data_IF_999637540885
#
_entry.id   IF_999637540885
#
_cell.length_a   1.000
_cell.length_b   1.000
_cell.length_c   1.000
_cell.angle_alpha   90.00
_cell.angle_beta   90.00
_cell.angle_gamma   90.00
#
_symmetry.space_group_name_H-M   'P 1'
#
loop_
_entity.id
_entity.type
_entity.pdbx_description
1 polymer ?
#
# COMPACT_ATOMS: atom_id res chain seq x y z
N UNK A 1 -2.15 27.15 -3.06
CA UNK A 1 -1.70 26.39 -1.93
C UNK A 1 -2.80 25.03 -2.34
N UNK A 2 -2.51 24.09 -2.84
CA UNK A 2 -3.38 23.10 -3.46
C UNK A 2 -3.96 22.41 -1.37
N UNK A 3 -5.45 22.85 -1.45
CA UNK A 3 -5.98 22.45 -0.11
C UNK A 3 -5.62 20.64 0.26
N UNK A 4 -5.19 20.56 1.34
CA UNK A 4 -5.31 18.84 1.73
C UNK A 4 -6.20 18.31 1.73
N UNK A 5 -7.06 17.36 1.00
CA UNK A 5 -8.21 17.16 1.50
C UNK A 5 -8.02 16.08 2.64
N UNK A 6 -9.18 16.63 3.74
CA UNK A 6 -9.09 15.93 5.13
C UNK A 6 -9.93 14.37 5.25
N UNK A 7 -9.25 13.44 5.68
CA UNK A 7 -9.91 11.79 5.99
C UNK A 7 -11.26 12.34 6.20
N UNK A 8 -12.02 11.62 6.21
CA UNK A 8 -13.37 11.79 5.99
C UNK A 8 -14.16 11.83 7.86
N UNK A 9 -13.02 11.00 8.51
CA UNK A 9 -13.35 11.60 10.09
C UNK A 9 -12.60 12.46 10.65
N UNK A 10 -12.36 13.42 9.58
CA UNK A 10 -10.96 14.58 10.46
C UNK A 10 -8.93 13.81 10.35
N UNK A 11 -8.44 14.49 10.94
CA UNK A 11 -7.55 14.23 11.31
C UNK A 11 -6.38 13.92 9.99
N UNK A 12 -5.69 12.88 10.38
CA UNK A 12 -4.46 12.62 9.15
C UNK A 12 -4.62 10.94 8.20
N UNK A 13 -4.65 11.22 7.07
CA UNK A 13 -4.27 9.99 6.21
C UNK A 13 -3.53 8.95 7.15
N UNK A 14 -3.99 7.72 7.62
CA UNK A 14 -3.06 6.92 8.17
C UNK A 14 -2.75 6.06 7.08
N UNK A 15 -1.89 5.16 6.86
CA UNK A 15 -1.12 4.37 5.60
C UNK A 15 -1.68 3.18 5.97
N UNK A 16 -2.16 3.01 7.40
CA UNK A 16 -3.31 1.77 7.17
C UNK A 16 -4.47 1.62 6.27
N UNK A 17 -5.12 3.34 6.53
CA UNK A 17 -6.14 3.50 5.69
C UNK A 17 -6.47 3.43 4.32
N UNK A 18 -4.76 3.74 4.08
CA UNK A 18 -4.83 3.78 1.98
C UNK A 18 -4.28 1.96 2.13
N UNK A 19 -3.58 1.81 2.77
CA UNK A 19 -3.17 0.30 1.75
C UNK A 19 -3.77 -0.86 2.39
N UNK A 20 -4.55 -0.68 3.97
CA UNK A 20 -4.94 -1.77 4.56
C UNK A 20 -4.83 -3.01 4.54
N UNK A 21 -5.47 -3.92 4.66
CA UNK A 21 -5.11 -5.76 4.68
C UNK A 21 -5.76 -5.90 3.86
N UNK A 22 -4.80 -7.11 3.08
CA UNK A 22 -4.96 -8.19 2.06
C UNK A 22 -5.17 -8.72 2.30
N UNK A 23 -6.00 -9.55 3.16
CA UNK A 23 -6.54 -10.87 3.75
C UNK A 23 -8.04 -10.03 4.29
N UNK A 24 -7.96 -9.60 4.51
CA UNK A 24 -9.66 -8.23 4.66
C UNK A 24 -9.97 -7.80 3.72
N UNK A 25 -9.33 -7.91 2.42
CA UNK A 25 -9.98 -7.32 1.22
C UNK A 25 -10.02 -5.36 1.65
N UNK A 26 -9.37 -5.09 3.10
CA UNK A 26 -10.14 -3.42 3.43
C UNK A 26 -8.60 -2.64 2.80
N UNK A 27 -8.65 -1.21 2.80
CA UNK A 27 -8.55 -0.31 2.31
C UNK A 27 -8.53 0.20 1.11
N UNK A 28 -8.26 1.44 0.65
CA UNK A 28 -8.89 2.37 -0.21
C UNK A 28 -7.99 1.61 -1.32
N UNK A 29 -7.00 1.37 -1.74
CA UNK A 29 -6.23 0.36 -2.58
C UNK A 29 -6.88 -0.94 -3.18
N UNK A 30 -7.38 -1.24 -1.82
CA UNK A 30 -7.87 -2.99 -2.30
C UNK A 30 -9.54 -3.26 -1.97
N UNK A 31 -10.16 -2.06 -2.29
CA UNK A 31 -11.34 -1.79 -2.33
C UNK A 31 -11.63 -2.29 -4.37
N UNK A 32 -13.33 -3.70 -3.92
CA UNK A 32 -13.14 -3.71 -5.26
C UNK A 32 -14.63 -3.13 -6.08
N UNK A 33 -14.92 -2.34 -4.67
CA UNK A 33 -16.72 -1.65 -5.40
C UNK A 33 -15.63 -0.10 -6.60
N UNK A 34 -14.18 -0.21 -6.23
CA UNK A 34 -13.98 0.86 -7.33
C UNK A 34 -14.01 0.60 -9.14
N UNK A 35 -13.62 -0.82 -9.48
CA UNK A 35 -13.74 -1.84 -10.09
C UNK A 35 -15.32 -2.49 -10.90
N UNK A 36 -16.31 -1.47 -9.80
CA UNK A 36 -17.74 -2.13 -10.01
C UNK A 36 -17.72 -3.44 -9.06
N UNK A 37 -17.81 -4.02 -8.13
CA UNK A 37 -17.42 -5.10 -7.97
C UNK A 37 -17.67 -4.95 -6.42
N UNK A 38 -19.17 -5.24 -5.57
CA UNK A 38 -19.04 -5.05 -4.20
C UNK A 38 -19.02 -6.74 -3.51
N UNK A 39 -18.07 -6.61 -2.48
CA UNK A 39 -17.96 -7.60 -1.61
C UNK A 39 -18.49 -7.87 -0.18
N UNK A 40 -19.73 -8.65 -0.11
CA UNK A 40 -20.18 -8.69 1.04
C UNK A 40 -19.61 -9.81 1.81
N UNK A 41 -19.79 -9.58 3.84
CA UNK A 41 -19.54 -10.46 4.40
C UNK A 41 -17.62 -10.51 4.42
N UNK A 42 -16.87 -9.69 4.26
CA UNK A 42 -15.38 -9.94 3.57
C UNK A 42 -14.85 -10.35 5.81
N UNK A 43 -15.47 -10.16 6.81
CA UNK A 43 -15.34 -10.04 8.09
C UNK A 43 -16.30 -10.39 8.85
N UNK A 44 -16.33 -11.47 9.78
CA UNK A 44 -16.93 -11.93 10.32
C UNK A 44 -16.17 -11.71 12.01
N UNK A 45 -17.20 -10.95 12.93
CA UNK A 45 -16.74 -10.46 14.35
C UNK A 45 -17.07 -11.74 15.20
N UNK A 46 -16.38 -12.00 15.53
CA UNK A 46 -17.02 -13.64 16.65
C UNK A 46 -16.27 -12.84 18.23
N UNK A 47 -17.35 -13.30 19.48
CA UNK A 47 -16.79 -13.30 20.56
C UNK A 47 -16.37 -14.78 20.86
N UNK A 48 -15.13 -14.02 21.82
CA UNK A 48 -14.08 -15.37 22.00
C UNK A 48 -14.83 -15.75 23.40
N UNK A 49 -15.27 -17.35 23.25
CA UNK A 49 -15.97 -17.89 24.75
C UNK A 49 -15.07 -17.43 25.96
N UNK A 50 -14.23 -17.59 26.03
CA UNK A 50 -13.06 -17.50 27.19
C UNK A 50 -12.68 -16.35 27.46
N UNK A 51 -12.13 -15.20 26.82
CA UNK A 51 -11.75 -13.88 27.06
C UNK A 51 -13.07 -12.89 26.81
N UNK A 52 -14.22 -13.03 26.44
CA UNK A 52 -15.17 -12.36 26.16
C UNK A 52 -15.15 -11.16 25.13
N UNK A 53 -13.60 -11.27 24.36
CA UNK A 53 -13.32 -10.15 23.41
C UNK A 53 -14.00 -10.43 21.73
N UNK A 54 -13.82 -9.32 21.36
CA UNK A 54 -14.70 -9.22 19.95
C UNK A 54 -13.35 -9.57 18.90
N UNK A 55 -13.33 -10.72 18.13
CA UNK A 55 -12.06 -10.79 17.66
C UNK A 55 -12.57 -10.82 15.87
N UNK A 56 -11.93 -10.02 15.38
CA UNK A 56 -12.02 -10.02 13.70
C UNK A 56 -11.28 -11.10 13.06
N UNK A 57 -11.99 -12.07 12.32
CA UNK A 57 -11.57 -12.99 11.89
C UNK A 57 -12.25 -12.90 9.79
N UNK A 58 -11.23 -13.45 9.20
CA UNK A 58 -11.65 -12.88 7.57
C UNK A 58 -12.64 -13.95 7.58
N UNK A 59 -14.18 -14.12 6.43
CA UNK A 59 -14.66 -14.78 6.30
C UNK A 59 -14.26 -15.94 5.05
N UNK A 60 -14.72 -16.26 5.70
CA UNK A 60 -14.57 -18.24 4.76
C UNK A 60 -15.04 -18.04 3.38
N UNK A 61 -14.39 -18.22 2.21
CA UNK A 61 -15.22 -17.79 0.98
C UNK A 61 -15.95 -18.39 0.36
N UNK A 62 -16.72 -19.68 0.88
CA UNK A 62 -18.12 -20.04 0.47
C UNK A 62 -19.44 -18.86 1.75
N UNK A 63 -18.35 -17.94 2.30
CA UNK A 63 -19.47 -17.05 2.99
C UNK A 63 -19.52 -15.57 2.11
N UNK A 64 -18.86 -15.26 1.74
CA UNK A 64 -18.41 -13.98 0.92
C UNK A 64 -19.30 -14.00 -0.41
N UNK A 65 -20.44 -12.91 -0.36
CA UNK A 65 -21.27 -12.59 -1.53
C UNK A 65 -20.67 -11.64 -2.31
N UNK A 66 -19.91 -11.92 -3.73
CA UNK A 66 -19.93 -11.13 -4.59
C UNK A 66 -21.32 -10.90 -5.78
N UNK A 67 -20.80 -9.66 -6.06
CA UNK A 67 -22.44 -8.49 -6.81
C UNK A 67 -21.93 -7.22 -7.71
N UNK A 68 -21.95 -7.93 -8.20
CA UNK A 68 -21.70 -6.89 -10.05
C UNK A 68 -22.31 -5.62 -9.69
N UNK A 69 -21.73 -4.00 -9.86
CA UNK A 69 -22.51 -2.89 -9.40
C UNK A 69 -21.65 -2.02 -10.44
N UNK A 70 -21.85 -2.40 -11.95
CA UNK A 70 -20.79 -1.61 -12.77
C UNK A 70 -21.37 0.10 -12.79
N UNK A 71 -21.92 0.86 -12.06
CA UNK A 71 -22.66 1.68 -12.02
C UNK A 71 -21.82 2.08 -10.99
N UNK A 72 -21.17 2.17 -9.90
CA UNK A 72 -19.78 2.68 -8.82
C UNK A 72 -18.57 2.35 -9.34
N UNK A 73 -18.26 2.00 -10.47
CA UNK A 73 -17.02 1.69 -11.07
C UNK A 73 -16.54 3.41 -11.07
N UNK A 74 -15.34 3.55 -10.46
CA UNK A 74 -14.67 4.34 -10.78
C UNK A 74 -13.32 4.75 -11.81
N UNK A 75 -12.88 3.09 -11.42
CA UNK A 75 -11.49 2.67 -11.91
C UNK A 75 -11.71 1.60 -13.30
N UNK A 76 -10.55 1.47 -13.85
CA UNK A 76 -10.36 0.40 -14.94
C UNK A 76 -9.76 -1.03 -13.81
N UNK A 77 -10.09 -1.96 -14.07
CA UNK A 77 -10.00 -3.43 -13.48
C UNK A 77 -8.27 -3.35 -13.82
N UNK A 78 -7.39 -2.87 -15.06
CA UNK A 78 -6.19 -2.99 -15.52
C UNK A 78 -5.51 -1.65 -14.20
N UNK A 79 -6.26 -0.40 -14.60
CA UNK A 79 -5.41 0.06 -13.15
C UNK A 79 -5.30 -0.02 -11.60
N UNK A 80 -6.49 -0.83 -11.11
CA UNK A 80 -6.89 -1.23 -9.83
C UNK A 80 -5.65 -2.36 -9.40
N UNK A 81 -5.97 -3.85 -10.27
CA UNK A 81 -5.33 -4.49 -10.30
C UNK A 81 -3.56 -4.08 -10.32
N UNK A 82 -3.02 -3.62 -11.37
CA UNK A 82 -1.44 -2.44 -11.09
C UNK A 82 -1.02 -1.85 -9.82
N UNK A 83 -2.12 -1.19 -9.16
CA UNK A 83 -2.22 -0.47 -8.07
C UNK A 83 -2.07 -1.37 -6.66
N UNK A 84 -2.57 -2.52 -6.80
CA UNK A 84 -2.80 -3.84 -6.13
C UNK A 84 -1.33 -4.45 -5.72
N UNK A 85 -0.61 -4.84 -6.89
CA UNK A 85 0.82 -5.35 -7.31
C UNK A 85 2.10 -4.49 -6.85
N UNK A 86 1.59 -3.22 -7.09
CA UNK A 86 2.54 -2.07 -6.75
C UNK A 86 2.47 -2.30 -4.71
N UNK A 87 1.56 -1.82 -4.35
CA UNK A 87 1.44 -2.09 -3.34
C UNK A 87 1.48 -3.63 -2.37
N UNK A 88 1.56 -4.59 -3.00
CA UNK A 88 2.13 -5.66 -2.40
C UNK A 88 3.62 -6.14 -2.41
N UNK A 89 4.00 -5.68 -3.78
CA UNK A 89 5.82 -5.36 -3.88
C UNK A 89 6.31 -4.43 -2.54
N UNK A 90 5.89 -3.58 -2.11
CA UNK A 90 6.08 -2.54 -1.23
C UNK A 90 5.95 -3.29 0.78
N UNK A 91 4.82 -4.41 0.47
CA UNK A 91 4.63 -5.08 1.56
C UNK A 91 5.09 -6.09 1.69
N UNK A 92 6.01 -6.90 0.75
CA UNK A 92 6.80 -8.25 0.89
C UNK A 92 8.26 -7.60 1.54
N UNK A 93 9.01 -6.53 1.69
CA UNK A 93 9.86 -6.50 2.10
C UNK A 93 9.99 -6.15 3.39
N UNK A 94 9.88 -6.65 4.72
CA UNK A 94 9.62 -6.40 6.11
C UNK A 94 10.74 -5.22 6.11
N UNK A 95 10.17 -4.50 7.32
CA UNK A 95 11.39 -3.01 7.25
C UNK A 95 12.63 -3.38 7.79
N UNK A 96 13.04 -4.21 8.63
CA UNK A 96 14.07 -4.37 9.04
C UNK A 96 14.63 -5.67 8.02
N UNK A 97 14.32 -6.39 6.92
CA UNK A 97 15.00 -7.03 5.60
C UNK A 97 15.32 -5.94 5.04
N UNK A 98 14.69 -4.44 4.38
CA UNK A 98 15.09 -3.93 4.03
C UNK A 98 16.96 -3.19 4.08
N UNK A 99 17.21 -3.20 2.68
CA UNK A 99 18.76 -2.68 3.07
C UNK A 99 18.56 -1.19 3.22
N UNK A 100 19.29 -0.99 4.38
CA UNK A 100 19.26 0.49 5.13
C UNK A 100 20.86 1.01 4.44
N UNK A 101 20.26 2.26 4.39
CA UNK A 101 21.07 2.81 3.11
C UNK A 101 22.64 3.22 4.12
N UNK A 102 23.67 2.91 3.67
CA UNK A 102 25.19 3.61 4.22
C UNK A 102 24.86 4.82 4.92
N UNK A 103 24.53 5.39 4.69
CA UNK A 103 24.92 7.03 4.33
C UNK A 103 23.08 7.70 4.18
N UNK A 104 22.83 8.55 5.28
CA UNK A 104 21.49 9.63 5.81
C UNK A 104 21.05 9.90 4.23
N UNK A 105 21.86 10.52 3.50
CA UNK A 105 21.02 11.28 1.93
C UNK A 105 20.94 10.27 0.85
N UNK A 106 21.37 9.20 1.15
CA UNK A 106 21.27 7.94 0.08
C UNK A 106 19.99 7.84 -0.13
N UNK A 107 19.62 8.02 -1.68
CA UNK A 107 18.38 8.06 -2.36
C UNK A 107 17.65 9.28 -2.22
N UNK A 108 17.55 10.22 -1.01
CA UNK A 108 17.08 11.39 -1.22
C UNK A 108 17.55 12.53 -2.46
N UNK A 109 19.08 12.84 -2.07
CA UNK A 109 19.65 13.88 -2.70
C UNK A 109 19.39 13.43 -4.59
N UNK A 110 18.91 14.65 -5.16
CA UNK A 110 19.71 14.00 -6.98
C UNK A 110 20.22 15.16 -7.38
N UNK A 111 21.08 14.71 -7.81
CA UNK A 111 22.39 15.60 -8.51
C UNK A 111 21.47 16.21 -10.36
N UNK A 112 21.86 17.48 -10.18
CA UNK A 112 21.18 18.37 -11.07
C UNK A 112 22.17 17.64 -12.87
N UNK A 113 22.83 16.68 -12.72
CA UNK A 113 23.31 16.24 -13.78
C UNK A 113 22.71 14.87 -13.97
N UNK A 114 22.36 14.00 -13.09
CA UNK A 114 21.88 12.53 -13.43
C UNK A 114 21.70 12.01 -11.83
N UNK A 115 20.34 11.79 -11.73
CA UNK A 115 19.55 10.31 -10.77
C UNK A 115 19.84 11.03 -9.29
N UNK A 116 19.15 9.77 -8.66
CA UNK A 116 19.24 9.64 -7.36
C UNK A 116 20.53 9.20 -7.22
N UNK A 117 21.03 10.21 -5.90
CA UNK A 117 22.32 9.27 -5.94
C UNK A 117 22.27 8.03 -5.12
N UNK A 118 23.27 7.06 -5.25
CA UNK A 118 22.80 5.47 -4.35
C UNK A 118 24.41 5.73 -3.69
N UNK A 119 24.14 3.97 -2.88
CA UNK A 119 25.39 3.69 -2.09
C UNK A 119 26.43 3.54 -2.84
N UNK A 120 26.52 2.75 -3.89
CA UNK A 120 27.24 2.66 -5.17
C UNK A 120 28.33 4.19 -6.02
N UNK A 121 27.59 5.47 -5.58
CA UNK A 121 27.81 6.53 -6.05
C UNK A 121 29.67 6.50 -4.88
N UNK A 122 29.28 6.19 -4.14
CA UNK A 122 30.59 6.99 -2.62
C UNK A 122 31.95 5.72 -2.76
N UNK A 123 31.27 4.83 -3.08
CA UNK A 123 32.53 3.68 -3.95
C UNK A 123 33.54 3.74 -5.00
N UNK A 124 33.58 4.74 -5.66
CA UNK A 124 34.10 5.51 -7.31
C UNK A 124 35.20 6.39 -6.01
N UNK A 125 36.75 6.01 -6.25
CA UNK A 125 37.98 6.73 -5.52
C UNK A 125 37.96 7.51 -6.23
N UNK A 126 37.66 8.26 -7.02
CA UNK A 126 37.86 9.34 -8.06
C UNK A 126 36.90 10.12 -8.47
N UNK A 127 36.60 11.07 -7.72
CA UNK A 127 35.07 12.06 -7.95
C UNK A 127 35.21 13.17 -8.92
N UNK A 128 36.57 13.09 -10.01
CA UNK A 128 36.67 13.26 -11.16
C UNK A 128 36.24 11.80 -12.06
N UNK A 129 34.97 12.69 -12.81
CA UNK A 129 34.54 11.72 -13.77
C UNK A 129 35.19 11.04 -14.84
N UNK A 130 35.21 9.53 -14.74
CA UNK A 130 35.24 8.51 -15.98
C UNK A 130 34.41 8.19 -16.25
N UNK A 131 33.11 8.03 -17.36
CA UNK A 131 34.03 8.12 -18.39
C UNK A 131 33.00 8.47 -20.34
N UNK A 132 33.87 8.76 -21.20
CA UNK A 132 33.53 9.27 -21.77
C UNK A 132 31.28 9.17 -22.54
#
# INVERSE_FOLDING_TARGET
MPTRSPPPRGGEWRASTITGSPARGLGVLRNPIYVGRYLYNRVTMKRDPETRRRISRPSADGERVWMEVPDLRIVDEESWRRAWEIAESHAMVPLNARPRPRYLLTGLITCRRMRRIDDRHHQQPNWLFARP
#
